data_IF_879560446512
#
_entry.id   IF_879560446512
#
_cell.length_a   1.000
_cell.length_b   1.000
_cell.length_c   1.000
_cell.angle_alpha   90.00
_cell.angle_beta   90.00
_cell.angle_gamma   90.00
#
_symmetry.space_group_name_H-M   'P 1'
#
loop_
_entity.id
_entity.type
_entity.pdbx_description
1 polymer ?
#
# COMPACT_ATOMS: atom_id res chain seq x y z
N UNK A 1 2.69 -1.38 -17.76
CA UNK A 1 2.65 -1.22 -16.26
C UNK A 1 1.41 -1.73 -15.26
N UNK A 2 1.53 -2.47 -14.32
CA UNK A 2 0.39 -2.94 -13.85
C UNK A 2 -0.30 -2.40 -12.95
N UNK A 3 -1.53 -2.24 -13.27
CA UNK A 3 -2.20 -1.88 -12.35
C UNK A 3 -3.38 -2.74 -11.32
N UNK A 4 -3.96 -2.16 -10.41
CA UNK A 4 -4.78 -3.47 -9.65
C UNK A 4 -5.99 -2.12 -8.70
N UNK A 5 -7.20 -2.36 -8.54
CA UNK A 5 -8.09 -2.39 -7.63
C UNK A 5 -7.22 -2.51 -6.34
N UNK A 6 -7.84 -1.73 -5.12
CA UNK A 6 -7.61 -1.99 -3.87
C UNK A 6 -7.97 -3.24 -3.45
N UNK A 7 -8.46 -3.73 -3.96
CA UNK A 7 -9.26 -5.58 -3.55
C UNK A 7 -8.35 -6.47 -4.41
N UNK A 8 -7.63 -5.86 -5.43
CA UNK A 8 -6.34 -6.82 -6.47
C UNK A 8 -5.86 -6.90 -5.52
N UNK A 9 -5.14 -5.49 -5.40
CA UNK A 9 -3.75 -5.68 -4.50
C UNK A 9 -3.62 -5.99 -2.93
N UNK A 10 -4.84 -6.17 -2.23
CA UNK A 10 -4.77 -6.42 -1.34
C UNK A 10 -4.95 -8.49 -0.88
N UNK A 11 -5.58 -8.75 -1.69
CA UNK A 11 -4.93 -9.88 -2.53
C UNK A 11 -3.90 -10.65 -2.83
N UNK A 12 -3.26 -9.84 -3.99
CA UNK A 12 -2.05 -9.83 -4.07
C UNK A 12 -1.19 -10.04 -3.31
N UNK A 13 -1.39 -8.76 -2.08
CA UNK A 13 -0.16 -8.91 -0.54
C UNK A 13 -0.76 -10.06 1.03
N UNK A 14 -1.58 -10.87 0.31
CA UNK A 14 -2.51 -11.77 1.05
C UNK A 14 -2.96 -11.56 2.70
N UNK A 15 -3.49 -10.08 1.93
CA UNK A 15 -4.42 -9.18 3.04
C UNK A 15 -6.02 -9.83 2.97
N UNK A 16 -6.60 -9.90 3.91
CA UNK A 16 -8.09 -10.77 3.97
C UNK A 16 -9.04 -9.36 3.65
N UNK A 17 -8.96 -8.02 3.83
CA UNK A 17 -9.73 -6.70 3.11
C UNK A 17 -8.69 -5.81 2.81
N UNK A 18 -9.29 -5.15 2.35
CA UNK A 18 -8.40 -3.86 1.30
C UNK A 18 -8.83 -3.20 2.32
N UNK A 19 -8.87 -2.82 3.51
CA UNK A 19 -8.71 -2.53 4.97
C UNK A 19 -7.40 -1.31 4.99
N UNK A 20 -6.47 -2.48 5.04
CA UNK A 20 -5.26 -1.49 5.53
C UNK A 20 -4.99 -0.70 4.36
N UNK A 21 -5.39 -0.85 3.26
CA UNK A 21 -4.58 -0.52 2.07
C UNK A 21 -5.11 1.22 2.03
N UNK A 22 -6.60 1.06 2.58
CA UNK A 22 -7.46 2.54 2.20
C UNK A 22 -6.70 2.80 3.92
N UNK A 23 -6.46 2.73 4.54
CA UNK A 23 -5.88 3.27 6.00
C UNK A 23 -4.54 3.53 5.57
N UNK A 24 -3.80 3.03 4.71
CA UNK A 24 -2.15 4.19 4.02
C UNK A 24 -2.56 4.69 3.24
N UNK A 25 -3.86 4.81 2.55
CA UNK A 25 -4.61 5.94 1.30
C UNK A 25 -4.64 7.13 2.40
N UNK A 26 -5.67 6.90 3.17
CA UNK A 26 -5.91 7.95 4.32
C UNK A 26 -4.58 8.71 5.04
N UNK A 27 -3.60 8.00 5.36
CA UNK A 27 -2.59 8.37 6.08
C UNK A 27 -1.65 9.25 4.79
N UNK A 28 -1.66 9.28 3.60
CA UNK A 28 -0.79 9.53 2.61
C UNK A 28 0.07 8.90 2.11
N UNK A 29 0.52 7.63 2.53
CA UNK A 29 1.75 6.56 2.72
C UNK A 29 1.69 5.82 0.77
N UNK A 30 0.29 5.62 0.15
CA UNK A 30 0.36 5.46 -1.02
C UNK A 30 0.28 6.41 -2.13
N UNK A 31 0.46 7.75 -1.81
CA UNK A 31 0.29 9.03 -3.00
C UNK A 31 1.32 8.35 -4.18
N UNK A 32 2.14 8.17 -3.94
CA UNK A 32 3.36 7.68 -4.88
C UNK A 32 2.72 6.60 -6.04
N UNK A 33 2.01 5.83 -5.20
CA UNK A 33 1.36 4.84 -6.25
C UNK A 33 -0.22 4.42 -6.72
N UNK A 34 -0.89 6.09 -6.09
CA UNK A 34 -2.57 5.88 -6.28
C UNK A 34 -2.48 6.62 -7.74
N UNK A 35 -3.19 6.16 -8.33
CA UNK A 35 -3.54 6.68 -9.82
C UNK A 35 -5.14 6.37 -9.44
N UNK A 36 -5.72 7.81 -10.25
CA UNK A 36 -7.31 7.77 -10.91
C UNK A 36 -7.41 7.26 -11.80
N UNK A 37 -8.86 5.95 -12.13
CA UNK A 37 -8.96 5.48 -13.88
C UNK A 37 -10.64 6.20 -13.31
N UNK A 38 -11.25 6.59 -14.34
CA UNK A 38 -12.59 6.94 -14.19
C UNK A 38 -13.27 7.11 -13.15
N UNK A 39 -12.71 8.08 -11.83
CA UNK A 39 -12.81 8.64 -10.80
C UNK A 39 -12.86 7.33 -9.99
N UNK A 40 -12.13 6.58 -10.36
CA UNK A 40 -11.92 4.97 -9.44
C UNK A 40 -10.37 5.42 -8.89
N UNK A 41 -10.28 4.65 -7.74
CA UNK A 41 -8.49 4.80 -7.07
C UNK A 41 -8.13 3.56 -7.24
N UNK A 42 -6.85 3.62 -8.17
CA UNK A 42 -6.31 1.89 -8.35
C UNK A 42 -4.85 1.93 -7.40
N UNK A 43 -4.29 1.26 -8.08
CA UNK A 43 -2.75 1.33 -7.51
C UNK A 43 -1.65 0.78 -8.34
N UNK A 44 -1.01 1.61 -8.66
CA UNK A 44 0.16 1.55 -9.67
C UNK A 44 1.00 0.19 -8.71
N UNK A 45 1.51 -0.94 -9.51
CA UNK A 45 1.87 -1.73 -8.64
C UNK A 45 3.89 -1.60 -8.53
N UNK A 46 4.10 -1.09 -9.66
CA UNK A 46 5.55 -0.50 -9.80
C UNK A 46 5.75 0.83 -10.32
N UNK A 47 5.32 2.24 -9.87
CA UNK A 47 5.69 3.40 -10.72
C UNK A 47 7.23 3.40 -10.74
N UNK A 48 7.25 4.31 -12.28
CA UNK A 48 8.89 4.65 -12.48
C UNK A 48 9.45 5.28 -11.20
N UNK A 49 10.83 4.75 -11.19
CA UNK A 49 11.83 5.21 -10.06
C UNK A 49 11.64 4.85 -8.41
N UNK A 50 10.30 3.59 -8.61
CA UNK A 50 10.00 3.51 -6.68
C UNK A 50 9.97 1.99 -6.77
N UNK A 51 10.15 1.58 -5.60
CA UNK A 51 10.08 -0.21 -5.60
C UNK A 51 8.62 -0.46 -5.89
N UNK A 52 8.61 -1.58 -5.86
CA UNK A 52 7.30 -2.72 -6.41
C UNK A 52 6.34 -2.04 -5.00
N UNK A 53 5.14 -2.06 -5.16
CA UNK A 53 3.94 -1.79 -4.19
C UNK A 53 4.22 -2.98 -3.33
N UNK A 54 4.40 -3.84 -3.43
CA UNK A 54 4.29 -5.04 -2.26
C UNK A 54 5.68 -4.88 -1.54
N UNK A 55 6.58 -4.79 -2.27
CA UNK A 55 7.96 -4.51 -1.47
C UNK A 55 7.91 -3.09 -1.03
N UNK A 56 7.48 -2.27 -1.04
CA UNK A 56 7.20 -1.08 -0.46
C UNK A 56 6.24 -1.27 1.40
N UNK A 57 5.31 -1.62 0.71
CA UNK A 57 4.19 -2.34 1.60
C UNK A 57 4.87 -3.06 3.10
N UNK A 58 5.74 -3.78 2.39
CA UNK A 58 6.05 -4.74 3.41
C UNK A 58 6.96 -3.84 4.32
N UNK A 59 7.74 -3.02 3.97
CA UNK A 59 8.83 -2.20 4.35
C UNK A 59 8.13 -1.32 5.17
N UNK A 60 6.85 -0.67 4.78
CA UNK A 60 6.37 0.39 5.81
C UNK A 60 5.80 -0.43 7.01
N UNK A 61 5.07 -1.77 7.00
CA UNK A 61 4.24 -2.61 7.51
C UNK A 61 5.20 -2.89 8.96
N UNK A 62 6.62 -3.29 8.37
CA UNK A 62 7.67 -3.80 9.10
C UNK A 62 7.88 -2.37 9.55
N UNK A 63 8.61 -1.31 9.47
CA UNK A 63 8.54 -0.78 10.37
C UNK A 63 7.56 0.12 11.52
N UNK A 64 6.17 -0.01 11.10
CA UNK A 64 5.28 0.17 12.36
C UNK A 64 5.67 -0.94 12.91
N UNK A 65 5.59 -2.15 13.14
CA UNK A 65 5.68 -2.82 13.80
C UNK A 65 6.38 -2.60 14.77
N UNK A 66 7.88 -2.82 14.28
CA UNK A 66 9.25 -2.33 14.97
C UNK A 66 9.21 -0.80 16.19
N UNK A 67 8.32 -0.11 15.20
CA UNK A 67 7.43 1.22 15.90
C UNK A 67 7.10 1.48 17.05
N UNK A 68 6.08 0.48 16.85
CA UNK A 68 5.07 -0.14 17.62
C UNK A 68 6.03 -0.58 18.88
N UNK A 69 6.44 -1.80 18.54
CA UNK A 69 7.57 -2.41 19.86
C UNK A 69 8.28 -1.32 20.66
N UNK A 70 8.79 -0.69 19.94
CA UNK A 70 9.85 0.55 20.41
C UNK A 70 8.94 1.48 21.53
N UNK A 71 7.81 1.41 21.28
CA UNK A 71 6.89 2.57 21.67
C UNK A 71 6.61 2.43 23.23
N UNK A 72 6.67 0.79 23.25
CA UNK A 72 6.66 0.35 24.57
C UNK A 72 7.66 0.56 25.91
N UNK A 73 8.89 1.04 25.57
CA UNK A 73 9.35 1.54 26.56
C UNK A 73 9.42 2.83 27.38
#
# INVERSE_FOLDING_TARGET
MAIATFLEASQMMGYRSPSTLYKLKKEGQLDDYLVEIQGRAHLVMKPAGKPKLKDYLGSILQWKVNGVINSHY
#
